data_IF_029104090087
#
_entry.id   IF_029104090087
#
_cell.length_a   1.000
_cell.length_b   1.000
_cell.length_c   1.000
_cell.angle_alpha   90.00
_cell.angle_beta   90.00
_cell.angle_gamma   90.00
#
_symmetry.space_group_name_H-M   'P 1'
#
loop_
_entity.id
_entity.type
_entity.pdbx_description
1 polymer ?
#
# COMPACT_ATOMS: atom_id res chain seq x y z
N UNK A 1 -6.56 -16.95 4.15
CA UNK A 1 -5.47 -16.49 5.46
C UNK A 1 -6.56 -15.95 6.22
N UNK A 2 -6.90 -16.61 7.57
CA UNK A 2 -7.75 -16.42 8.36
C UNK A 2 -7.64 -15.35 8.63
N UNK A 3 -8.94 -14.32 9.49
CA UNK A 3 -9.00 -13.17 10.31
C UNK A 3 -8.34 -13.11 10.72
N UNK A 4 -7.80 -13.44 11.87
CA UNK A 4 -7.32 -13.81 13.31
C UNK A 4 -5.54 -13.53 12.86
N UNK A 5 -5.37 -13.79 11.59
CA UNK A 5 -3.63 -13.26 11.44
C UNK A 5 -3.88 -11.84 10.97
N UNK A 6 -4.26 -10.92 10.90
CA UNK A 6 -4.62 -9.90 10.28
C UNK A 6 -4.43 -8.82 11.73
N UNK A 7 -4.76 -8.93 12.51
CA UNK A 7 -4.86 -8.33 13.85
C UNK A 7 -3.41 -7.96 14.41
N UNK A 8 -2.56 -6.79 14.74
CA UNK A 8 -1.76 -6.34 15.39
C UNK A 8 -1.23 -6.73 16.66
N UNK A 9 -0.43 -7.35 16.48
CA UNK A 9 -0.10 -7.39 18.21
C UNK A 9 0.93 -6.78 18.70
N UNK A 10 1.33 -6.75 19.70
CA UNK A 10 2.02 -5.61 20.57
C UNK A 10 3.67 -5.73 19.43
N UNK A 11 3.71 -7.16 19.52
CA UNK A 11 5.39 -7.27 18.71
C UNK A 11 5.22 -6.70 17.35
N UNK A 12 4.04 -6.79 16.27
CA UNK A 12 3.96 -6.36 15.47
C UNK A 12 4.12 -4.39 15.49
N UNK A 13 3.71 -3.70 16.78
CA UNK A 13 3.31 -2.76 16.81
C UNK A 13 4.54 -1.80 16.74
N UNK A 14 5.78 -2.50 18.05
CA UNK A 14 6.91 -2.35 18.13
C UNK A 14 8.02 -2.50 17.31
N UNK A 15 7.46 -3.27 15.95
CA UNK A 15 8.05 -3.39 14.96
C UNK A 15 8.06 -2.58 14.03
N UNK A 16 6.71 -2.11 13.90
CA UNK A 16 6.12 -0.69 12.96
C UNK A 16 6.73 0.45 13.46
N UNK A 17 6.92 0.61 15.23
CA UNK A 17 7.46 1.69 15.80
C UNK A 17 8.82 1.81 15.54
N UNK A 18 9.77 0.34 15.09
CA UNK A 18 11.24 0.56 14.73
C UNK A 18 11.56 1.12 13.33
N UNK A 19 10.38 0.24 12.03
CA UNK A 19 10.51 0.87 11.25
C UNK A 19 10.08 1.93 10.46
N UNK A 20 9.37 2.62 11.40
CA UNK A 20 9.01 4.05 10.93
C UNK A 20 9.94 5.05 11.87
N UNK A 21 10.79 5.00 12.76
CA UNK A 21 11.33 5.45 13.57
C UNK A 21 10.19 6.68 14.46
N UNK A 22 9.15 6.87 14.50
CA UNK A 22 8.35 6.79 15.29
C UNK A 22 6.72 6.10 15.71
N UNK A 23 5.96 6.38 16.47
CA UNK A 23 5.13 5.94 17.14
C UNK A 23 3.49 5.26 16.05
N UNK A 24 3.59 4.15 15.36
CA UNK A 24 2.74 4.15 14.26
C UNK A 24 1.49 5.22 14.38
N UNK A 25 0.79 5.64 13.35
CA UNK A 25 -0.19 6.05 13.50
C UNK A 25 -1.47 4.88 13.59
N UNK A 26 -2.64 5.28 14.31
CA UNK A 26 -4.04 4.32 14.31
C UNK A 26 -3.14 2.78 12.93
N UNK A 27 -3.08 1.62 13.53
CA UNK A 27 -3.09 0.80 12.87
C UNK A 27 -4.06 -0.40 12.83
N UNK A 28 -5.02 -0.47 11.76
CA UNK A 28 -6.35 -1.44 11.83
C UNK A 28 -5.65 -2.86 11.69
N UNK A 29 -4.90 -3.14 10.93
CA UNK A 29 -4.74 -4.23 11.00
C UNK A 29 -3.18 -4.39 9.78
N UNK A 30 -3.01 -5.57 10.18
CA UNK A 30 -1.37 -6.15 9.07
C UNK A 30 -1.82 -6.41 7.76
N UNK A 31 -1.96 -5.57 6.75
CA UNK A 31 -2.38 -5.65 5.64
C UNK A 31 -1.33 -7.06 4.51
N UNK A 32 0.09 -6.61 4.95
CA UNK A 32 0.92 -7.87 4.11
C UNK A 32 1.71 -7.81 5.64
N UNK A 33 2.62 -9.15 5.53
CA UNK A 33 3.52 -9.86 6.34
C UNK A 33 4.62 -10.16 4.89
N UNK A 34 5.94 -9.22 5.16
CA UNK A 34 6.71 -9.80 4.48
C UNK A 34 7.09 -11.11 4.42
N UNK A 35 8.20 -11.76 3.71
CA UNK A 35 8.76 -13.20 3.84
C UNK A 35 9.63 -13.61 4.78
N UNK A 36 9.97 -12.38 5.68
CA UNK A 36 11.02 -12.63 6.77
C UNK A 36 10.06 -12.33 7.98
N UNK A 37 8.60 -12.07 7.93
CA UNK A 37 7.93 -12.54 9.15
C UNK A 37 7.52 -11.29 10.04
N UNK A 38 8.17 -10.52 8.86
CA UNK A 38 7.72 -8.78 10.09
C UNK A 38 6.51 -8.35 9.04
N UNK A 39 5.94 -7.47 9.84
CA UNK A 39 4.74 -6.58 8.88
C UNK A 39 6.01 -5.37 7.90
N UNK A 40 5.17 -5.68 6.63
CA UNK A 40 5.37 -4.37 5.87
C UNK A 40 4.54 -3.85 5.12
N UNK A 41 3.60 -4.19 4.87
CA UNK A 41 2.02 -3.29 4.87
C UNK A 41 1.66 -3.10 6.01
N UNK A 42 0.65 -1.91 6.43
CA UNK A 42 -0.62 -1.67 7.39
C UNK A 42 -1.73 -1.19 6.45
N UNK A 43 -2.57 -1.80 7.47
CA UNK A 43 -4.32 -1.04 7.24
C UNK A 43 -4.57 -0.31 8.17
N UNK A 44 -4.59 1.44 7.59
CA UNK A 44 -5.15 2.59 8.93
C UNK A 44 -6.20 3.18 8.42
N UNK A 45 -7.16 3.45 9.57
CA UNK A 45 -8.45 4.17 9.10
C UNK A 45 -8.35 5.06 8.42
N UNK A 46 -9.19 5.63 7.77
CA UNK A 46 -9.54 6.70 6.84
C UNK A 46 -9.88 7.90 7.85
N UNK A 47 -9.99 7.65 9.08
CA UNK A 47 -9.48 9.38 10.39
C UNK A 47 -8.83 8.34 11.24
N UNK A 48 -7.81 9.09 11.50
CA UNK A 48 -7.13 9.08 12.56
C UNK A 48 -7.69 9.22 14.07
N UNK A 49 -7.32 8.84 15.32
CA UNK A 49 -7.86 8.82 16.41
C UNK A 49 -7.74 10.66 16.94
N UNK A 50 -6.72 11.24 16.48
CA UNK A 50 -6.73 13.06 16.79
C UNK A 50 -8.10 13.54 15.88
N UNK A 51 -8.63 12.65 14.83
CA UNK A 51 -9.45 12.96 14.02
C UNK A 51 -9.14 13.77 12.68
N UNK A 52 -7.99 13.47 12.46
CA UNK A 52 -7.09 13.76 11.36
C UNK A 52 -7.68 12.76 9.76
N UNK A 53 -8.36 13.51 8.82
CA UNK A 53 -8.49 12.86 7.59
C UNK A 53 -7.09 11.88 6.66
N UNK A 54 -7.55 10.57 7.02
CA UNK A 54 -6.23 10.33 6.39
C UNK A 54 -6.29 9.03 5.38
N UNK A 55 -6.08 9.64 4.07
CA UNK A 55 -6.94 8.89 3.21
C UNK A 55 -5.93 7.82 1.85
N UNK A 56 -4.57 7.57 3.00
CA UNK A 56 -3.86 6.24 2.66
C UNK A 56 -3.70 5.34 3.48
N UNK A 57 -4.71 4.18 3.23
CA UNK A 57 -5.46 3.08 3.39
C UNK A 57 -4.51 2.05 3.65
N UNK A 58 -3.57 1.62 2.44
CA UNK A 58 -2.28 0.59 2.80
C UNK A 58 -1.14 1.73 2.81
N UNK A 59 -0.61 1.33 3.69
CA UNK A 59 0.87 1.86 4.14
C UNK A 59 2.00 1.26 4.40
N UNK A 60 2.99 1.36 3.54
CA UNK A 60 4.75 0.73 3.61
C UNK A 60 5.23 0.46 4.62
N UNK A 61 5.29 0.18 5.77
CA UNK A 61 6.21 0.14 7.06
C UNK A 61 7.83 -0.21 6.75
N UNK A 62 7.24 -1.06 6.25
CA UNK A 62 9.18 -1.72 5.66
C UNK A 62 9.88 -0.61 5.56
N UNK A 63 11.68 -0.36 6.04
CA UNK A 63 12.36 0.46 5.41
C UNK A 63 12.83 -0.31 4.38
N UNK A 64 13.18 -1.31 4.20
CA UNK A 64 13.73 -2.09 2.88
C UNK A 64 13.26 -1.79 1.99
N UNK A 65 12.06 -2.45 1.81
CA UNK A 65 10.57 -2.55 1.18
C UNK A 65 10.78 -0.92 0.30
N UNK A 66 10.39 0.00 1.26
CA UNK A 66 9.98 1.26 0.56
C UNK A 66 11.44 2.10 0.33
N UNK A 67 12.57 1.52 0.59
CA UNK A 67 13.99 1.87 -0.16
C UNK A 67 14.18 1.30 -1.44
N UNK A 68 13.59 -0.16 -1.54
CA UNK A 68 13.54 -0.52 -2.94
C UNK A 68 12.86 0.28 -4.26
N UNK A 69 11.55 0.18 -3.35
CA UNK A 69 10.13 1.33 -4.12
C UNK A 69 11.07 2.80 -4.57
N UNK A 70 11.69 3.49 -3.14
CA UNK A 70 12.07 4.61 -3.86
C UNK A 70 13.45 4.54 -5.22
N UNK A 71 14.15 3.43 -4.81
CA UNK A 71 14.99 3.31 -5.90
C UNK A 71 14.06 3.46 -7.59
N UNK A 72 13.11 2.52 -7.45
CA UNK A 72 12.66 2.34 -8.45
C UNK A 72 12.07 3.68 -8.87
N UNK A 73 11.38 4.04 -8.10
CA UNK A 73 10.89 5.59 -8.77
C UNK A 73 11.69 6.71 -9.15
N UNK A 74 12.93 6.66 -9.16
CA UNK A 74 14.04 6.87 -10.13
C UNK A 74 13.95 6.76 -11.64
N UNK A 75 13.75 5.27 -11.78
CA UNK A 75 14.09 5.21 -13.03
C UNK A 75 13.61 5.17 -14.34
N UNK A 76 12.67 6.05 -13.80
CA UNK A 76 11.20 6.68 -15.12
C UNK A 76 10.14 6.01 -15.11
N UNK A 77 10.02 5.06 -14.33
CA UNK A 77 9.26 3.73 -14.48
C UNK A 77 7.60 4.63 -14.05
N UNK A 78 7.19 5.16 -13.18
CA UNK A 78 5.82 6.00 -13.14
C UNK A 78 5.62 6.46 -13.99
N UNK A 79 6.44 7.18 -15.40
CA UNK A 79 6.22 8.58 -16.18
C UNK A 79 5.98 7.20 -17.70
N UNK A 80 6.14 5.84 -17.41
CA UNK A 80 6.00 5.15 -18.71
C UNK A 80 5.22 4.45 -18.35
N UNK A 81 4.45 4.72 -17.06
CA UNK A 81 3.24 3.80 -16.40
C UNK A 81 2.34 4.73 -16.74
N UNK A 82 2.55 6.23 -16.49
CA UNK A 82 1.73 7.32 -16.95
C UNK A 82 1.26 7.38 -18.47
N UNK A 83 1.98 7.08 -19.03
CA UNK A 83 2.37 7.19 -20.64
C UNK A 83 1.19 6.44 -21.17
N UNK A 84 1.40 4.59 -20.56
CA UNK A 84 0.45 3.80 -21.13
C UNK A 84 -0.78 4.28 -20.63
N UNK A 85 -1.03 4.47 -19.53
CA UNK A 85 -2.49 4.83 -19.00
C UNK A 85 -3.19 5.82 -20.00
N UNK A 86 -2.81 6.68 -20.57
CA UNK A 86 -3.17 7.66 -21.63
C UNK A 86 -3.94 7.00 -23.22
N UNK A 87 -3.04 5.75 -22.95
CA UNK A 87 -3.20 5.62 -24.83
C UNK A 87 -3.75 3.77 -24.73
N UNK A 88 -3.51 3.27 -23.57
CA UNK A 88 -4.10 1.54 -23.27
C UNK A 88 -5.46 1.78 -22.50
N UNK A 89 -6.73 1.71 -22.95
CA UNK A 89 -8.09 1.62 -22.85
C UNK A 89 -7.95 0.37 -21.77
N UNK A 90 -7.52 -0.76 -21.94
CA UNK A 90 -7.34 -2.32 -21.01
C UNK A 90 -7.26 -1.78 -19.77
N UNK A 91 -5.99 -1.71 -19.58
CA UNK A 91 -5.24 -0.83 -18.61
C UNK A 91 -5.36 0.18 -17.52
N UNK A 92 -5.98 1.03 -18.59
CA UNK A 92 -7.11 2.23 -18.05
C UNK A 92 -8.05 1.45 -17.19
N UNK A 93 -8.97 0.71 -17.65
CA UNK A 93 -10.13 -0.02 -16.97
C UNK A 93 -9.75 -1.01 -16.17
N UNK A 94 -8.56 -1.26 -16.07
CA UNK A 94 -8.30 -2.31 -14.63
C UNK A 94 -7.69 -1.98 -13.67
N UNK A 95 -7.08 -0.78 -13.99
CA UNK A 95 -6.35 0.34 -12.89
C UNK A 95 -7.40 1.23 -12.12
N UNK A 96 -8.74 1.44 -13.17
CA UNK A 96 -9.87 1.68 -12.03
C UNK A 96 -10.54 0.94 -11.60
N UNK A 97 -10.20 -0.48 -11.73
CA UNK A 97 -11.30 -1.26 -11.01
C UNK A 97 -10.27 -1.26 -9.41
N UNK A 98 -9.04 -1.73 -10.22
CA UNK A 98 -8.10 -1.31 -8.55
C UNK A 98 -8.39 -0.21 -7.93
N UNK A 99 -8.72 1.00 -8.40
CA UNK A 99 -9.29 2.06 -7.17
C UNK A 99 -10.74 1.52 -6.42
N UNK A 100 -11.15 1.18 -7.45
CA UNK A 100 -12.75 0.47 -6.86
C UNK A 100 -12.83 0.18 -5.85
N UNK A 101 -11.66 -1.17 -6.04
CA UNK A 101 -11.30 -2.33 -4.90
C UNK A 101 -10.79 -1.61 -3.69
N UNK A 102 -10.18 -0.87 -3.60
CA UNK A 102 -9.33 0.26 -2.76
C UNK A 102 -10.35 0.66 -1.57
N UNK A 103 -11.37 1.24 -2.47
CA UNK A 103 -12.33 2.22 -1.92
C UNK A 103 -13.27 1.43 -1.44
N UNK A 104 -13.38 0.09 -1.52
CA UNK A 104 -14.52 -0.89 -1.09
C UNK A 104 -13.51 -1.50 0.14
N UNK A 105 -12.32 -2.02 0.13
CA UNK A 105 -11.63 -2.40 1.02
C UNK A 105 -11.61 -1.32 2.39
N UNK A 106 -11.30 -0.38 2.18
CA UNK A 106 -11.36 1.05 3.24
C UNK A 106 -12.91 1.02 4.08
N UNK A 107 -13.76 1.02 2.62
CA UNK A 107 -15.18 1.16 3.50
C UNK A 107 -15.87 0.07 4.06
N UNK A 108 -15.48 -0.83 4.14
CA UNK A 108 -15.82 -2.00 4.70
C UNK A 108 -15.23 -1.74 6.11
N UNK A 109 -14.52 -0.85 6.35
CA UNK A 109 -14.32 -0.29 8.24
C UNK A 109 -15.51 0.01 8.48
N UNK A 110 -16.61 0.58 7.71
CA UNK A 110 -17.44 1.21 8.21
C UNK A 110 -17.36 2.56 9.06
N UNK A 111 -16.68 3.15 8.90
CA UNK A 111 -16.38 4.55 9.56
C UNK A 111 -15.90 5.87 8.02
N UNK A 112 -16.91 6.25 8.27
CA UNK A 112 -17.35 7.39 7.22
C UNK A 112 -16.98 8.81 7.27
N UNK A 113 -16.12 9.12 6.41
CA UNK A 113 -15.00 10.08 6.45
C UNK A 113 -15.36 10.97 4.85
N UNK A 114 -16.12 11.93 4.58
CA UNK A 114 -16.21 12.54 3.57
C UNK A 114 -15.16 13.37 2.72
N UNK A 115 -14.15 13.86 3.39
CA UNK A 115 -12.67 14.41 3.05
C UNK A 115 -11.51 13.50 2.28
N UNK A 116 -12.32 12.27 2.54
CA UNK A 116 -11.43 11.00 1.62
C UNK A 116 -12.53 10.32 0.44
N UNK A 117 -13.55 10.20 0.75
CA UNK A 117 -14.85 9.98 -0.22
C UNK A 117 -14.06 9.77 -1.78
N UNK A 118 -14.16 8.76 -2.35
CA UNK A 118 -13.34 8.38 -3.62
C UNK A 118 -12.10 8.64 -3.71
N UNK A 119 -11.47 9.16 -2.51
CA UNK A 119 -9.94 9.15 -2.77
C UNK A 119 -9.50 7.85 -2.46
N UNK A 120 -8.65 7.50 -3.51
CA UNK A 120 -7.31 5.92 -3.71
C UNK A 120 -5.92 6.66 -3.24
N UNK A 121 -5.07 6.14 -2.83
CA UNK A 121 -3.92 6.19 -2.68
C UNK A 121 -3.13 5.78 -4.12
N UNK A 122 -1.98 6.83 -4.03
CA UNK A 122 -0.82 6.84 -5.40
C UNK A 122 -1.09 6.85 -6.61
N UNK A 123 -2.02 8.18 -6.55
CA UNK A 123 -2.93 9.11 -7.99
C UNK A 123 -3.92 8.17 -8.62
N UNK A 124 -4.52 6.86 -8.25
CA UNK A 124 -5.57 6.26 -8.96
C UNK A 124 -6.68 6.79 -8.74
N UNK A 125 -7.26 6.66 -9.81
CA UNK A 125 -7.64 5.46 -11.11
C UNK A 125 -6.28 6.53 -12.64
N UNK A 126 -6.30 7.32 -12.30
CA UNK A 126 -5.93 8.63 -13.81
C UNK A 126 -4.78 8.60 -13.48
N UNK A 127 -3.96 8.51 -12.37
CA UNK A 127 -2.10 9.04 -12.46
C UNK A 127 -1.16 7.71 -11.63
N UNK A 128 -0.55 7.97 -11.82
CA UNK A 128 0.77 7.13 -11.19
C UNK A 128 1.80 8.18 -10.52
N UNK A 129 1.49 8.69 -8.50
CA UNK A 129 2.01 9.44 -8.14
C UNK A 129 2.73 9.17 -7.65
N UNK A 130 3.00 7.71 -7.12
CA UNK A 130 3.97 6.53 -6.03
C UNK A 130 3.72 5.36 -6.33
N UNK A 131 4.59 5.04 -6.09
CA UNK A 131 4.47 3.26 -6.58
C UNK A 131 4.39 2.93 -4.97
N UNK A 132 4.67 3.83 -3.90
CA UNK A 132 4.82 3.05 -2.29
C UNK A 132 3.33 2.41 -1.89
N UNK A 133 2.11 3.42 -2.76
CA UNK A 133 1.24 3.26 -2.51
C UNK A 133 0.39 1.79 -3.69
N UNK A 134 0.74 1.91 -4.63
CA UNK A 134 0.26 0.83 -5.82
C UNK A 134 1.11 -0.84 -5.00
N UNK A 135 2.44 -0.53 -4.54
CA UNK A 135 2.77 -1.85 -4.11
C UNK A 135 2.35 -1.75 -2.69
N UNK A 136 1.89 -1.28 -2.44
CA UNK A 136 1.38 -1.89 -1.27
C UNK A 136 -0.38 -2.15 -0.71
N UNK A 137 -0.66 -1.38 -2.13
CA UNK A 137 -2.26 -1.73 -2.23
C UNK A 137 -1.88 -3.21 -2.80
N UNK A 138 -1.17 -3.73 -4.34
CA UNK A 138 -1.01 -5.25 -4.73
C UNK A 138 -0.51 -6.27 -3.41
N UNK A 139 0.65 -5.93 -2.83
CA UNK A 139 0.80 -6.36 -1.56
C UNK A 139 -0.36 -7.19 -1.03
N UNK A 140 -1.72 -6.41 -0.98
CA UNK A 140 -2.06 -6.29 0.63
C UNK A 140 -3.80 -6.84 -0.30
N UNK A 141 -4.08 -6.54 -1.43
CA UNK A 141 -5.07 -7.19 -2.59
C UNK A 141 -4.90 -8.32 -2.87
N UNK A 142 -3.50 -8.68 -3.55
CA UNK A 142 -2.92 -10.07 -4.29
C UNK A 142 -2.56 -9.67 -5.25
N UNK A 143 -2.43 -10.18 -6.24
CA UNK A 143 -1.82 -10.40 -7.44
C UNK A 143 -3.25 -10.17 -8.32
N UNK A 144 -2.90 -9.67 -9.59
CA UNK A 144 -3.60 -9.03 -10.71
C UNK A 144 -4.64 -8.08 -10.02
N UNK A 145 -4.94 -7.81 -8.77
CA UNK A 145 -5.70 -6.78 -8.40
C UNK A 145 -5.58 -5.18 -9.02
N UNK A 146 -3.88 -5.20 -9.21
CA UNK A 146 -3.97 -3.86 -9.22
C UNK A 146 -2.58 -4.35 -10.44
N UNK A 147 -2.89 -3.58 -11.35
CA UNK A 147 -1.60 -4.48 -12.59
C UNK A 147 -0.61 -3.00 -12.34
N UNK A 148 -0.50 -2.10 -12.29
CA UNK A 148 0.77 -1.04 -12.32
C UNK A 148 1.34 -1.40 -11.02
N UNK A 149 1.02 -1.59 -9.68
CA UNK A 149 1.26 -2.43 -8.33
C UNK A 149 1.58 -3.31 -9.05
N UNK A 150 1.41 -4.45 -9.71
CA UNK A 150 2.00 -5.87 -9.64
C UNK A 150 3.54 -5.53 -10.45
N UNK A 151 2.67 -5.16 -11.29
CA UNK A 151 4.09 -4.90 -12.38
C UNK A 151 5.84 -3.92 -11.77
N UNK A 152 5.42 -3.11 -10.89
CA UNK A 152 6.50 -2.59 -10.31
C UNK A 152 6.91 -3.07 -8.75
N UNK A 153 6.27 -4.03 -8.32
CA UNK A 153 6.21 -5.20 -7.26
C UNK A 153 7.44 -6.32 -8.11
N UNK A 154 7.20 -6.55 -8.76
CA UNK A 154 7.99 -7.62 -9.57
C UNK A 154 9.00 -7.09 -10.03
N UNK A 155 9.41 -6.12 -10.51
CA UNK A 155 10.57 -5.01 -10.89
C UNK A 155 11.64 -4.89 -9.45
N UNK A 156 10.62 -5.19 -8.13
CA UNK A 156 11.96 -4.86 -7.16
C UNK A 156 12.87 -6.15 -6.58
N UNK A 157 13.81 -5.82 -6.05
CA UNK A 157 14.44 -7.33 -5.75
C UNK A 157 13.89 -7.68 -4.38
N UNK A 158 14.48 -8.74 -4.35
CA UNK A 158 14.34 -9.48 -2.92
C UNK A 158 14.69 -8.85 -1.68
N UNK A 159 13.86 -7.82 -1.68
CA UNK A 159 14.21 -6.83 -0.70
C UNK A 159 14.44 -7.65 1.16
N UNK A 160 13.68 -8.82 1.20
CA UNK A 160 13.94 -9.43 2.35
C UNK A 160 15.48 -10.52 2.76
N UNK A 161 15.70 -10.74 1.67
CA UNK A 161 16.81 -12.25 1.59
C UNK A 161 17.79 -11.97 2.75
N UNK A 162 18.84 -10.65 2.79
CA UNK A 162 19.69 -10.72 3.23
C UNK A 162 20.11 -10.30 5.04
N UNK A 163 18.74 -9.23 5.27
CA UNK A 163 18.40 -9.21 6.94
C UNK A 163 16.86 -8.89 7.27
N UNK A 164 16.86 -8.93 8.71
CA UNK A 164 15.69 -8.55 8.76
C UNK A 164 14.69 -7.43 8.35
N UNK A 165 13.53 -7.19 8.61
CA UNK A 165 12.74 -5.81 8.16
C UNK A 165 12.34 -5.18 9.39
N UNK A 166 13.20 -5.31 10.37
CA UNK A 166 13.30 -4.01 11.87
C UNK A 166 14.06 -3.31 11.58
#
# INVERSE_FOLDING_TARGET
MSADNRRPTDADLAVIENQLGRTPRDVHAIAYRCPCGKPAVVETPPRLSNGEPFPTFYYATCPRLTAAISTLETTGMMGEMQARLETDAVLAGEYAAAHDDYIAARSALQIDVPEVENVSAGGMPNRVKCLHSLIAHSLSAGPGVNPLGDEALAALPEWWKHLSCE
#
